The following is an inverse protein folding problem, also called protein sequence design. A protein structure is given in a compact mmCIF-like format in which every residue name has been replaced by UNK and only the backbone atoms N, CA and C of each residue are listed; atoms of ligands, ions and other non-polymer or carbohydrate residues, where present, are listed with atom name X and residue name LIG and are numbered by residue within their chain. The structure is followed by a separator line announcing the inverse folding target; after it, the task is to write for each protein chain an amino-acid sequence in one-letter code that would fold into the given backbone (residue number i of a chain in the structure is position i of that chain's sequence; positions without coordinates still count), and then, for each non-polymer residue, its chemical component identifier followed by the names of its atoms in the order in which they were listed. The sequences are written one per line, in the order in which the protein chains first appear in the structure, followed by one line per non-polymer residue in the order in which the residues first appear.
data_IF_517977122239
#
_entry.id   IF_517977122239
#
_cell.length_a   1.000
_cell.length_b   1.000
_cell.length_c   1.000
_cell.angle_alpha   90.00
_cell.angle_beta   90.00
_cell.angle_gamma   90.00
#
_symmetry.space_group_name_H-M   'P 1'
#
loop_
_entity.id
_entity.type
_entity.pdbx_description
1 polymer ?
#
# COMPACT_ATOMS: atom_id res chain seq x y z
N UNK A 1 -35.03 3.21 14.80
CA UNK A 1 -33.85 2.70 14.20
C UNK A 1 -32.67 3.36 15.23
N UNK A 2 -31.94 2.75 16.39
CA UNK A 2 -31.11 3.27 16.78
C UNK A 2 -30.04 4.28 16.08
N UNK A 3 -29.94 5.11 16.80
CA UNK A 3 -28.34 6.32 16.49
C UNK A 3 -27.48 5.47 16.54
N UNK A 4 -27.17 4.78 17.24
CA UNK A 4 -25.71 3.99 17.24
C UNK A 4 -25.64 3.05 16.45
N UNK A 5 -26.20 2.31 15.32
CA UNK A 5 -26.92 1.37 14.77
C UNK A 5 -26.11 2.31 13.06
N UNK A 6 -27.17 3.30 13.13
CA UNK A 6 -26.69 4.25 11.87
C UNK A 6 -25.60 4.98 11.84
N UNK A 7 -24.79 5.22 12.95
CA UNK A 7 -23.38 5.57 12.87
C UNK A 7 -22.72 4.42 12.44
N UNK A 8 -22.72 3.26 12.45
CA UNK A 8 -22.17 2.20 12.23
C UNK A 8 -22.18 1.87 10.91
N UNK A 9 -23.19 1.77 10.52
CA UNK A 9 -23.71 1.36 9.05
C UNK A 9 -22.67 2.60 8.26
N UNK A 10 -23.17 4.03 8.45
CA UNK A 10 -22.80 5.30 7.56
C UNK A 10 -21.14 4.88 7.67
N UNK A 11 -20.40 4.82 8.90
CA UNK A 11 -18.89 4.62 9.00
C UNK A 11 -18.53 3.84 8.37
N UNK A 12 -18.80 2.65 8.43
CA UNK A 12 -18.76 0.94 7.29
C UNK A 12 -19.00 1.11 6.13
N UNK A 13 -19.72 2.39 5.57
CA UNK A 13 -19.44 2.75 4.07
C UNK A 13 -18.26 3.71 3.62
N UNK A 14 -17.73 4.60 4.75
CA UNK A 14 -16.30 5.35 4.57
C UNK A 14 -16.90 6.84 4.59
N UNK A 15 -18.30 6.66 5.31
CA UNK A 15 -18.51 8.42 5.72
C UNK A 15 -17.63 9.12 6.46
N UNK A 16 -17.62 10.37 6.50
CA UNK A 16 -16.67 10.84 7.33
C UNK A 16 -17.98 11.47 8.34
N UNK A 17 -17.44 11.31 9.50
CA UNK A 17 -17.74 12.15 10.69
C UNK A 17 -18.62 13.20 10.53
N UNK A 18 -18.53 14.45 9.85
CA UNK A 18 -19.30 15.40 9.54
C UNK A 18 -20.01 15.49 8.89
N UNK A 19 -20.34 14.25 7.98
CA UNK A 19 -21.87 13.42 7.09
C UNK A 19 -22.61 12.74 7.95
N UNK A 20 -21.93 12.19 9.31
CA UNK A 20 -22.85 11.46 10.03
C UNK A 20 -23.62 12.53 10.56
N UNK A 21 -22.47 12.83 11.12
CA UNK A 21 -23.42 14.69 12.67
C UNK A 21 -24.25 15.06 11.86
N UNK A 22 -24.22 15.30 10.96
CA UNK A 22 -25.29 16.18 9.48
C UNK A 22 -26.22 15.56 9.48
N UNK A 23 -26.00 14.62 9.13
CA UNK A 23 -27.19 13.50 8.96
C UNK A 23 -27.92 13.41 10.22
N UNK A 24 -27.40 13.57 11.01
CA UNK A 24 -28.63 12.91 12.12
C UNK A 24 -28.79 14.05 13.43
N UNK A 25 -28.09 15.51 12.52
CA UNK A 25 -28.55 16.67 13.41
C UNK A 25 -27.63 16.86 14.62
N UNK A 26 -26.74 16.81 14.61
CA UNK A 26 -25.69 17.07 15.78
C UNK A 26 -24.35 17.27 15.33
N UNK A 27 -24.30 18.08 16.69
CA UNK A 27 -22.58 17.98 16.27
C UNK A 27 -21.73 17.01 16.60
N UNK A 28 -20.47 17.43 15.84
CA UNK A 28 -19.31 16.28 15.93
C UNK A 28 -18.43 15.96 17.04
N UNK A 29 -19.15 16.93 18.52
CA UNK A 29 -18.17 16.32 19.39
C UNK A 29 -18.95 15.28 20.01
N UNK A 30 -19.96 15.87 20.52
CA UNK A 30 -22.02 15.32 20.35
C UNK A 30 -21.70 13.41 20.32
N UNK A 31 -21.53 13.25 18.51
CA UNK A 31 -21.02 12.17 18.31
C UNK A 31 -19.86 11.33 18.41
N UNK A 32 -18.95 12.10 18.26
CA UNK A 32 -17.77 11.29 19.30
C UNK A 32 -18.09 10.99 20.49
N UNK A 33 -18.35 11.73 21.40
CA UNK A 33 -18.64 11.29 23.25
C UNK A 33 -20.04 10.61 23.04
N UNK A 34 -21.04 10.04 22.85
CA UNK A 34 -21.59 9.13 22.41
C UNK A 34 -21.76 7.73 21.53
N UNK A 35 -20.81 7.99 20.28
CA UNK A 35 -20.71 6.74 19.27
C UNK A 35 -19.50 6.73 18.83
N UNK A 36 -18.60 6.53 19.95
CA UNK A 36 -16.66 6.36 19.59
C UNK A 36 -16.39 4.80 19.42
N UNK A 37 -17.61 4.14 20.08
CA UNK A 37 -17.13 2.57 19.60
C UNK A 37 -17.64 2.43 18.15
N UNK A 38 -18.58 2.76 17.81
CA UNK A 38 -19.22 2.57 16.38
C UNK A 38 -18.63 3.36 15.32
N UNK A 39 -17.59 4.65 16.13
CA UNK A 39 -16.93 5.06 14.77
C UNK A 39 -15.43 4.40 14.44
N UNK A 40 -15.01 4.12 15.19
CA UNK A 40 -13.69 3.69 15.75
C UNK A 40 -13.71 1.64 15.12
N UNK A 41 -15.08 0.96 15.59
CA UNK A 41 -15.17 -0.36 15.42
C UNK A 41 -15.83 -0.66 14.18
N UNK A 42 -17.10 0.35 13.70
CA UNK A 42 -18.20 -0.11 13.05
C UNK A 42 -18.19 -0.62 11.45
N UNK A 43 -16.74 -0.33 10.68
CA UNK A 43 -16.33 -1.44 9.32
C UNK A 43 -16.20 -2.74 9.88
N UNK A 44 -15.07 -2.63 11.33
CA UNK A 44 -15.18 -4.38 11.13
C UNK A 44 -16.72 -5.07 11.68
N UNK A 45 -17.27 -3.84 12.56
CA UNK A 45 -18.76 -4.88 13.41
C UNK A 45 -19.27 -5.41 12.16
N UNK A 46 -19.56 -4.64 11.06
CA UNK A 46 -20.50 -4.61 9.93
C UNK A 46 -20.07 -5.28 8.71
N UNK A 47 -18.39 -5.36 9.11
CA UNK A 47 -18.28 -6.15 7.89
C UNK A 47 -18.27 -7.45 8.69
N UNK A 48 -18.33 -7.66 9.77
CA UNK A 48 -18.46 -9.28 10.32
C UNK A 48 -19.67 -9.83 10.07
N UNK A 49 -20.50 -8.85 10.28
CA UNK A 49 -22.45 -8.96 9.66
C UNK A 49 -22.39 -9.91 8.35
N UNK A 50 -21.80 -8.85 7.92
CA UNK A 50 -21.70 -9.43 6.25
C UNK A 50 -21.13 -10.68 6.10
N UNK A 51 -20.03 -11.26 6.14
CA UNK A 51 -19.00 -12.32 6.67
C UNK A 51 -20.17 -13.62 6.92
N UNK A 52 -20.90 -13.02 8.04
CA UNK A 52 -22.09 -14.12 8.59
C UNK A 52 -22.63 -14.87 7.88
N UNK A 53 -23.49 -13.44 7.33
CA UNK A 53 -24.51 -13.77 6.19
C UNK A 53 -24.11 -14.10 5.09
N UNK A 54 -22.71 -14.39 4.39
CA UNK A 54 -22.04 -14.87 3.28
C UNK A 54 -21.89 -16.53 3.58
N UNK A 55 -21.03 -16.72 4.63
CA UNK A 55 -20.68 -18.13 5.22
C UNK A 55 -22.78 -18.77 5.32
N UNK A 56 -23.66 -18.15 5.90
CA UNK A 56 -25.22 -18.86 5.60
C UNK A 56 -25.73 -19.19 4.58
N UNK A 57 -25.55 -18.17 3.68
CA UNK A 57 -25.76 -18.01 2.18
C UNK A 57 -25.08 -19.05 1.30
N UNK A 58 -23.56 -19.47 1.89
CA UNK A 58 -22.70 -20.47 1.17
C UNK A 58 -23.24 -21.91 1.89
N UNK A 59 -23.76 -22.36 2.67
CA UNK A 59 -24.31 -23.75 3.66
C UNK A 59 -25.44 -23.95 2.66
N UNK A 60 -25.87 -22.86 2.62
CA UNK A 60 -26.96 -22.83 1.70
C UNK A 60 -27.32 -23.80 0.53
N UNK A 61 -26.23 -23.62 -0.19
CA UNK A 61 -25.84 -24.14 -1.52
C UNK A 61 -25.60 -22.72 -2.40
N UNK A 62 -25.27 -21.80 -2.36
CA UNK A 62 -25.52 -20.74 -3.14
C UNK A 62 -23.73 -20.86 -3.72
N UNK A 63 -23.38 -21.02 -4.39
CA UNK A 63 -22.20 -21.40 -5.60
C UNK A 63 -21.50 -19.91 -5.44
N UNK A 64 -22.19 -18.61 -5.67
CA UNK A 64 -21.55 -17.44 -5.88
C UNK A 64 -20.85 -16.99 -4.43
N UNK A 65 -21.94 -17.20 -3.06
CA UNK A 65 -21.45 -16.78 -1.95
C UNK A 65 -19.92 -18.06 -1.61
N UNK A 66 -20.19 -19.12 -1.80
CA UNK A 66 -18.54 -20.28 -2.23
C UNK A 66 -17.62 -19.59 -2.81
N UNK A 67 -17.40 -19.26 -4.09
CA UNK A 67 -16.99 -18.55 -4.95
C UNK A 67 -16.00 -17.46 -4.20
N UNK A 68 -17.20 -16.37 -3.75
CA UNK A 68 -16.53 -15.40 -3.24
C UNK A 68 -15.85 -15.61 -1.60
N UNK A 69 -16.08 -16.50 -0.72
CA UNK A 69 -15.67 -16.88 0.19
C UNK A 69 -14.27 -17.89 -0.33
N UNK A 70 -14.23 -18.61 -0.78
CA UNK A 70 -12.82 -19.15 -1.33
C UNK A 70 -12.06 -18.14 -1.91
N UNK A 71 -12.31 -17.19 -2.57
CA UNK A 71 -11.39 -15.60 -3.17
C UNK A 71 -10.66 -14.96 -1.64
N UNK A 72 -11.63 -15.09 -0.97
CA UNK A 72 -11.69 -14.25 0.48
C UNK A 72 -10.13 -14.68 1.20
N UNK A 73 -10.50 -16.30 1.82
CA UNK A 73 -9.64 -16.97 2.00
C UNK A 73 -8.34 -17.17 1.58
N UNK A 74 -8.66 -17.41 0.08
CA UNK A 74 -7.13 -17.57 -0.75
C UNK A 74 -6.23 -16.16 -0.59
N UNK A 75 -7.08 -14.83 -0.51
CA UNK A 75 -5.94 -13.64 -0.43
C UNK A 75 -6.12 -13.21 1.05
N UNK A 76 -6.55 -14.36 1.63
CA UNK A 76 -5.70 -13.27 2.95
C UNK A 76 -4.52 -14.67 3.51
N UNK A 77 -4.47 -16.16 2.87
CA UNK A 77 -3.67 -16.78 2.85
C UNK A 77 -2.54 -16.60 2.68
N UNK A 78 -2.27 -15.92 1.21
CA UNK A 78 -1.44 -14.88 0.33
C UNK A 78 -0.73 -13.60 1.30
N UNK A 79 -1.60 -12.96 1.48
CA UNK A 79 -1.16 -12.31 2.63
C UNK A 79 -0.48 -12.45 3.87
N UNK A 80 -0.96 -13.72 4.83
CA UNK A 80 -0.34 -14.13 5.51
C UNK A 80 0.82 -14.58 5.52
N UNK A 81 1.22 -15.31 4.50
CA UNK A 81 2.43 -16.16 4.05
C UNK A 81 3.17 -14.68 3.33
N UNK A 82 3.15 -13.84 3.18
CA UNK A 82 3.53 -12.40 2.24
C UNK A 82 4.29 -12.11 3.73
N UNK A 83 3.85 -11.33 4.82
CA UNK A 83 3.79 -10.77 6.28
C UNK A 83 4.78 -11.74 6.86
N UNK A 84 4.72 -13.04 6.73
CA UNK A 84 5.78 -14.20 7.77
C UNK A 84 6.54 -14.33 6.74
N UNK A 85 6.94 -14.51 5.83
CA UNK A 85 8.35 -14.31 5.29
C UNK A 85 9.15 -13.13 5.26
N UNK A 86 8.37 -11.66 5.46
CA UNK A 86 8.52 -11.04 5.68
C UNK A 86 9.63 -10.52 6.99
N UNK A 87 8.59 -10.95 8.27
CA UNK A 87 9.43 -11.04 9.60
C UNK A 87 10.76 -12.49 9.28
N UNK A 88 10.46 -13.27 8.74
CA UNK A 88 11.49 -13.83 8.59
C UNK A 88 13.01 -13.86 8.00
N UNK A 89 12.66 -12.69 7.13
CA UNK A 89 13.49 -11.95 6.33
C UNK A 89 14.15 -11.13 7.31
N UNK A 90 13.47 -10.58 8.26
CA UNK A 90 14.33 -9.12 8.85
C UNK A 90 14.08 -8.20 8.21
N UNK A 91 13.36 -7.81 7.14
CA UNK A 91 12.73 -6.89 6.42
C UNK A 91 12.35 -5.64 7.05
N UNK A 92 13.04 -4.59 7.90
CA UNK A 92 12.30 -3.80 8.44
C UNK A 92 11.47 -2.79 7.35
N UNK A 93 9.99 -2.03 7.67
CA UNK A 93 9.33 -1.64 6.78
C UNK A 93 10.34 -0.30 6.43
N UNK A 94 10.74 -0.10 4.83
CA UNK A 94 11.42 0.66 4.51
C UNK A 94 11.17 1.95 4.71
N UNK A 95 12.28 2.59 5.86
CA UNK A 95 12.09 3.81 5.71
C UNK A 95 12.39 4.25 3.99
N UNK A 96 11.51 5.55 4.27
CA UNK A 96 11.71 6.18 2.98
C UNK A 96 13.02 6.44 2.40
N UNK A 97 13.44 5.90 1.24
CA UNK A 97 14.78 5.06 0.78
C UNK A 97 15.12 6.66 0.11
N UNK A 98 15.84 7.27 0.77
CA UNK A 98 16.76 8.75 0.25
C UNK A 98 16.60 8.58 -1.69
N UNK A 99 15.81 9.29 -1.86
CA UNK A 99 16.05 9.70 -3.58
C UNK A 99 17.09 8.65 -4.22
N UNK A 100 17.06 7.74 -4.85
CA UNK A 100 18.63 7.34 -5.38
C UNK A 100 19.22 8.54 -6.23
N UNK A 101 20.38 9.00 -5.76
CA UNK A 101 21.06 9.66 -6.88
C UNK A 101 20.69 8.85 -8.68
N UNK A 102 20.31 9.74 -9.55
CA UNK A 102 20.12 9.26 -10.83
C UNK A 102 20.97 8.57 -11.48
N UNK A 103 20.91 7.54 -12.03
CA UNK A 103 22.07 6.23 -12.35
C UNK A 103 22.14 7.13 -13.85
N UNK A 104 23.32 8.15 -13.91
CA UNK A 104 24.46 8.26 -15.34
C UNK A 104 23.87 6.97 -15.79
N UNK A 105 23.16 7.17 -17.12
CA UNK A 105 23.19 6.71 -18.14
C UNK A 105 24.11 5.60 -18.55
N UNK A 106 24.05 4.47 -19.22
CA UNK A 106 25.12 3.26 -19.59
C UNK A 106 26.29 4.17 -20.27
N UNK A 107 26.06 5.38 -21.29
CA UNK A 107 26.35 6.03 -22.01
C UNK A 107 27.31 6.90 -21.66
N UNK A 108 26.55 7.51 -21.05
CA UNK A 108 27.45 8.68 -20.07
C UNK A 108 28.98 8.52 -19.48
N UNK A 109 28.27 6.74 -18.17
CA UNK A 109 29.57 6.46 -17.83
C UNK A 109 30.65 5.98 -19.03
N UNK A 110 30.30 5.83 -19.88
CA UNK A 110 31.34 5.04 -20.82
C UNK A 110 32.32 6.40 -21.56
N UNK A 111 31.48 7.28 -21.50
CA UNK A 111 31.98 8.77 -21.66
C UNK A 111 32.72 9.00 -21.08
N UNK A 112 32.73 9.29 -19.81
CA UNK A 112 33.36 9.23 -18.45
C UNK A 112 34.87 8.60 -18.28
N UNK A 113 34.55 6.98 -18.68
CA UNK A 113 35.42 5.79 -18.55
C UNK A 113 36.17 6.57 -19.97
N UNK A 114 35.65 6.52 -20.93
CA UNK A 114 37.09 6.77 -22.20
C UNK A 114 37.85 7.92 -21.51
N UNK A 115 37.03 8.93 -20.96
CA UNK A 115 38.21 10.44 -20.92
C UNK A 115 38.93 10.18 -19.31
N UNK A 116 38.88 9.02 -18.93
CA UNK A 116 39.70 8.32 -17.93
C UNK A 116 40.75 7.59 -18.48
N UNK A 117 40.25 6.92 -19.62
CA UNK A 117 41.08 5.38 -19.24
C UNK A 117 42.57 5.68 -19.80
N UNK A 118 43.19 6.69 -19.82
CA UNK A 118 44.52 7.09 -19.38
C UNK A 118 45.34 7.11 -18.39
N UNK A 119 44.63 7.52 -17.14
CA UNK A 119 45.27 7.94 -16.32
C UNK A 119 45.86 6.36 -15.24
N UNK A 120 46.87 6.62 -14.74
CA UNK A 120 47.58 6.10 -13.74
C UNK A 120 48.07 4.07 -15.40
N UNK A 121 48.01 4.35 -16.10
CA UNK A 121 48.48 3.45 -17.41
C UNK A 121 49.67 4.05 -17.90
N UNK A 122 50.86 2.99 -17.97
CA UNK A 122 51.61 2.95 -19.27
C UNK A 122 51.45 3.85 -20.24
N UNK A 123 50.12 3.62 -21.28
CA UNK A 123 49.89 4.21 -22.16
C UNK A 123 49.06 5.31 -22.11
N UNK A 124 49.00 6.16 -21.38
CA UNK A 124 48.72 7.85 -20.74
C UNK A 124 48.42 8.44 -21.40
N UNK A 125 49.39 8.83 -22.31
CA UNK A 125 49.85 9.73 -23.47
C UNK A 125 49.07 9.19 -24.84
N UNK A 126 48.80 8.06 -24.94
CA UNK A 126 48.39 7.46 -26.26
C UNK A 126 47.32 6.98 -26.02
N UNK A 127 46.33 7.25 -24.95
CA UNK A 127 45.15 7.15 -24.83
C UNK A 127 44.48 8.41 -24.18
N UNK A 128 44.82 9.80 -24.36
CA UNK A 128 44.36 10.57 -24.07
C UNK A 128 43.46 11.29 -25.56
N UNK A 129 42.39 11.97 -25.00
CA UNK A 129 41.68 12.48 -26.35
C UNK A 129 42.42 13.45 -26.75
N UNK A 130 42.66 13.44 -28.15
CA UNK A 130 42.89 14.31 -29.07
C UNK A 130 42.44 15.65 -29.21
N UNK A 131 43.19 16.88 -28.87
CA UNK A 131 42.31 18.27 -28.97
C UNK A 131 41.66 18.44 -30.09
N UNK A 132 40.10 18.50 -29.83
CA UNK A 132 39.60 19.02 -31.09
C UNK A 132 38.66 17.79 -31.61
N UNK A 133 38.91 16.62 -31.03
CA UNK A 133 37.73 15.33 -31.83
C UNK A 133 37.28 15.42 -30.35
N UNK A 134 35.62 14.78 -30.71
CA UNK A 134 34.64 14.48 -30.04
C UNK A 134 34.37 13.25 -30.18
N UNK A 135 34.73 12.05 -28.83
CA UNK A 135 34.46 10.69 -29.03
C UNK A 135 32.68 10.56 -29.28
N UNK A 136 32.40 9.63 -30.48
CA UNK A 136 30.96 9.46 -30.66
C UNK A 136 30.34 8.81 -29.68
#
# INVERSE_FOLDING_TARGET
MSIRRTVEEMRSCGESENVIARSLGIDVDTLRKHCADELDNGFSNRRREVIGLLYKSARGGNVTAQKRLEEMTRLAGAAAEFDARQKETGATPSQPRPARSPKLGKKEVQREEAMTAGLNSEWGDDLAPLPGTKPN
#
